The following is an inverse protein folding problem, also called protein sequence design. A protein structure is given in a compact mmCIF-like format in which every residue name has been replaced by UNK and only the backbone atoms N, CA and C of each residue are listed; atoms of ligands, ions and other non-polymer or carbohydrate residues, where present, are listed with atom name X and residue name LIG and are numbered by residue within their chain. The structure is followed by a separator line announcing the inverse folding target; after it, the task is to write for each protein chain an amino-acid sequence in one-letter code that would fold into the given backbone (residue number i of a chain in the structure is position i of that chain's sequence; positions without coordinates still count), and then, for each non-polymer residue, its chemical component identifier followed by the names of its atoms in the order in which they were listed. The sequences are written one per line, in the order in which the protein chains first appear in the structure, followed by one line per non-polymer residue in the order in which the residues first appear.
data_IF_943291216583
#
_entry.id   IF_943291216583
#
_cell.length_a   1.000
_cell.length_b   1.000
_cell.length_c   1.000
_cell.angle_alpha   90.00
_cell.angle_beta   90.00
_cell.angle_gamma   90.00
#
_symmetry.space_group_name_H-M   'P 1'
#
loop_
_entity.id
_entity.type
_entity.pdbx_description
1 polymer ?
#
# COMPACT_ATOMS: atom_id res chain seq x y z
N UNK A 1 2.66 9.58 -1.57
CA UNK A 1 1.57 10.08 -1.23
C UNK A 1 1.97 11.57 -1.40
N UNK A 2 1.03 12.57 -1.62
CA UNK A 2 0.87 13.96 -1.93
C UNK A 2 0.42 14.68 -0.59
N UNK A 3 0.99 15.60 -0.06
CA UNK A 3 1.02 16.42 1.43
C UNK A 3 -0.12 17.58 1.30
N UNK A 4 -0.77 18.07 2.13
CA UNK A 4 -1.92 19.13 2.00
C UNK A 4 -1.37 20.48 0.97
N UNK A 5 -0.18 21.11 1.46
CA UNK A 5 0.71 21.60 0.67
C UNK A 5 1.15 21.31 -0.91
N UNK A 6 0.68 20.26 -1.54
CA UNK A 6 0.86 19.82 -2.59
C UNK A 6 2.05 18.77 -2.66
N UNK A 7 3.07 18.85 -2.04
CA UNK A 7 4.65 18.44 -1.97
C UNK A 7 4.59 17.20 -1.86
N UNK A 8 5.14 16.15 -2.34
CA UNK A 8 5.03 14.79 -3.18
C UNK A 8 6.17 14.35 -1.71
N UNK A 9 5.86 13.61 -1.33
CA UNK A 9 7.00 12.07 -0.43
C UNK A 9 6.65 11.07 -1.04
N UNK A 10 7.71 10.63 -1.12
CA UNK A 10 8.64 9.20 -1.53
C UNK A 10 9.02 8.56 -0.67
N UNK A 11 8.70 7.46 -0.25
CA UNK A 11 9.77 6.43 0.44
C UNK A 11 10.05 4.92 -0.43
N UNK A 12 11.34 4.96 -0.53
CA UNK A 12 11.61 3.63 -1.20
C UNK A 12 13.16 2.76 -0.76
N UNK A 13 13.10 2.26 -1.47
CA UNK A 13 14.58 1.42 -1.26
C UNK A 13 15.44 1.34 -2.45
N UNK A 14 17.08 1.58 -1.85
CA UNK A 14 17.82 1.76 -2.56
C UNK A 14 19.10 0.76 -2.23
N UNK A 15 19.96 0.70 -2.96
CA UNK A 15 21.33 -0.47 -3.48
C UNK A 15 22.56 0.16 -3.80
N UNK A 16 22.58 1.52 -4.74
CA UNK A 16 23.52 1.95 -4.92
C UNK A 16 23.86 3.29 -4.49
N UNK A 17 24.91 4.15 -4.47
CA UNK A 17 24.82 5.33 -3.76
C UNK A 17 23.49 6.53 -4.83
N UNK A 18 22.61 6.62 -4.34
CA UNK A 18 21.97 7.40 -4.43
C UNK A 18 21.67 9.36 -4.28
N UNK A 19 21.67 10.33 -5.26
CA UNK A 19 21.74 11.29 -5.03
C UNK A 19 19.83 12.02 -5.55
N UNK A 20 19.49 13.01 -4.78
CA UNK A 20 18.07 13.02 -4.80
C UNK A 20 17.95 14.79 -5.82
N UNK A 21 19.35 15.25 -5.41
CA UNK A 21 19.63 17.02 -5.61
C UNK A 21 19.68 17.34 -4.87
N UNK A 22 20.12 17.00 -3.65
CA UNK A 22 20.57 17.79 -1.92
C UNK A 22 22.19 17.02 -1.38
N UNK A 23 22.82 16.37 -2.68
CA UNK A 23 23.78 15.45 -2.39
C UNK A 23 23.69 14.10 -1.86
N UNK A 24 24.40 13.34 -2.30
CA UNK A 24 24.72 11.92 -1.84
C UNK A 24 24.43 11.57 -0.72
N UNK A 25 23.00 10.70 -0.51
CA UNK A 25 23.06 9.93 0.38
C UNK A 25 23.58 8.93 1.14
N UNK A 26 23.18 9.04 2.70
CA UNK A 26 24.38 7.92 3.42
C UNK A 26 24.13 6.59 2.70
N UNK A 27 25.27 5.91 2.34
CA UNK A 27 25.52 4.81 2.10
C UNK A 27 26.58 4.05 2.26
N UNK A 28 26.93 2.13 2.60
CA UNK A 28 27.43 2.07 3.01
C UNK A 28 27.96 0.36 2.06
N UNK A 29 29.11 -0.02 1.60
CA UNK A 29 29.53 -0.91 0.77
C UNK A 29 29.49 -2.37 1.38
N UNK A 30 29.31 -1.97 2.79
CA UNK A 30 29.71 -3.64 3.62
C UNK A 30 28.77 -4.68 3.40
N UNK A 31 27.09 -3.82 3.24
CA UNK A 31 25.82 -5.50 2.90
C UNK A 31 25.25 -5.00 1.80
N UNK A 32 24.50 -6.22 1.40
CA UNK A 32 23.79 -6.20 0.28
C UNK A 32 22.29 -6.21 0.65
N UNK A 33 22.33 -5.53 1.78
CA UNK A 33 21.08 -5.06 2.81
C UNK A 33 20.39 -3.67 1.67
N UNK A 34 19.43 -3.92 1.68
CA UNK A 34 18.55 -2.88 1.04
C UNK A 34 18.39 -1.34 1.83
N UNK A 35 19.29 -0.19 1.79
CA UNK A 35 18.95 1.07 2.45
C UNK A 35 17.42 1.78 2.25
N UNK A 36 17.34 2.13 3.03
CA UNK A 36 15.97 2.88 3.08
C UNK A 36 15.83 4.70 3.04
N UNK A 37 15.15 5.07 1.63
CA UNK A 37 14.83 6.71 1.79
C UNK A 37 13.82 7.02 2.24
N UNK A 38 13.60 8.42 2.72
CA UNK A 38 12.29 9.11 2.77
C UNK A 38 12.99 10.49 2.07
N UNK A 39 11.87 10.99 1.24
CA UNK A 39 12.09 12.29 0.60
C UNK A 39 10.72 12.86 0.54
N UNK A 40 11.10 14.59 1.08
CA UNK A 40 9.80 15.19 0.20
C UNK A 40 10.56 16.42 -0.98
N UNK A 41 9.88 16.20 -2.34
CA UNK A 41 9.55 17.08 -3.12
C UNK A 41 8.76 18.24 -3.42
N UNK A 42 8.85 19.41 -3.72
CA UNK A 42 8.09 20.47 -4.14
C UNK A 42 7.17 19.48 -5.31
N UNK A 43 5.99 20.52 -5.23
CA UNK A 43 4.71 20.16 -6.69
C UNK A 43 5.79 20.33 -7.94
N UNK A 44 6.66 21.12 -8.05
CA UNK A 44 7.87 21.12 -9.24
C UNK A 44 8.76 20.24 -9.53
N UNK A 45 8.73 19.19 -8.46
CA UNK A 45 10.26 18.25 -8.36
C UNK A 45 11.22 18.39 -7.81
N UNK A 46 11.69 20.06 -7.43
CA UNK A 46 12.52 20.12 -6.37
C UNK A 46 12.66 19.41 -5.19
N UNK A 47 13.85 18.82 -4.58
CA UNK A 47 14.00 18.43 -3.26
C UNK A 47 14.01 19.36 -2.27
N UNK A 48 13.13 18.70 -1.03
CA UNK A 48 13.00 20.27 -0.11
C UNK A 48 13.98 19.08 0.90
N UNK A 49 13.43 18.02 1.27
CA UNK A 49 14.65 17.05 2.24
C UNK A 49 14.74 15.91 1.86
N UNK A 50 15.74 15.15 1.85
CA UNK A 50 15.64 13.66 2.01
C UNK A 50 16.80 12.84 3.19
N UNK A 51 15.83 12.07 3.74
CA UNK A 51 17.17 10.95 4.91
C UNK A 51 16.94 9.52 4.29
N UNK A 52 18.49 9.19 3.95
CA UNK A 52 19.17 8.07 3.40
C UNK A 52 18.95 6.87 4.63
N UNK A 53 18.28 6.02 5.12
CA UNK A 53 19.02 5.23 6.66
C UNK A 53 19.41 4.12 5.76
N UNK A 54 20.82 4.09 6.53
CA UNK A 54 21.88 2.71 6.57
C UNK A 54 21.34 1.54 6.95
N UNK A 55 21.62 0.60 7.26
CA UNK A 55 21.47 -0.67 8.08
C UNK A 55 22.98 -0.49 8.46
N UNK A 56 22.52 -0.81 10.13
CA UNK A 56 23.59 -1.02 10.86
C UNK A 56 24.14 -2.73 10.49
N UNK A 57 23.45 -3.56 9.96
CA UNK A 57 24.16 -5.37 9.63
C UNK A 57 23.49 -5.72 8.48
N UNK A 58 24.76 -6.50 7.76
CA UNK A 58 24.65 -6.86 6.58
C UNK A 58 23.30 -7.85 6.28
N UNK A 59 22.85 -8.54 7.42
CA UNK A 59 21.83 -9.50 7.48
C UNK A 59 20.35 -9.48 7.42
N UNK A 60 20.13 -8.15 7.58
CA UNK A 60 18.34 -8.36 7.88
C UNK A 60 17.94 -6.97 6.72
N UNK A 61 16.82 -7.28 6.40
CA UNK A 61 15.59 -7.04 5.32
C UNK A 61 15.18 -5.70 5.86
N UNK A 62 15.92 -4.60 5.69
CA UNK A 62 14.74 -3.75 5.25
C UNK A 62 13.89 -3.28 4.35
N UNK A 63 12.18 -2.98 4.87
CA UNK A 63 11.11 -2.81 4.40
C UNK A 63 10.63 -1.31 4.59
N UNK A 64 10.04 -0.92 3.37
CA UNK A 64 9.01 0.06 3.55
C UNK A 64 7.78 -0.64 3.83
N UNK A 65 6.95 -0.30 4.65
CA UNK A 65 5.50 -0.81 4.60
C UNK A 65 4.37 -0.05 4.45
N UNK A 66 4.95 1.38 4.60
CA UNK A 66 3.98 2.40 4.06
C UNK A 66 3.90 3.65 4.84
N UNK A 67 3.35 4.76 4.30
CA UNK A 67 4.00 6.39 3.93
C UNK A 67 2.31 6.80 4.24
N UNK A 68 2.19 7.92 5.16
CA UNK A 68 1.16 8.88 5.38
C UNK A 68 1.52 10.29 5.61
N UNK A 69 0.77 11.00 5.32
CA UNK A 69 0.92 12.39 6.06
C UNK A 69 -0.38 13.00 5.99
N UNK A 70 -0.36 13.67 7.72
CA UNK A 70 -1.21 14.27 8.11
C UNK A 70 -1.73 15.52 7.48
N UNK A 71 -2.80 16.34 8.51
CA UNK A 71 -3.28 17.29 7.66
C UNK A 71 -2.51 18.72 8.14
N UNK A 72 -1.07 18.75 9.22
CA UNK A 72 -0.30 19.11 9.44
C UNK A 72 1.13 19.00 8.40
N UNK A 73 1.06 18.32 7.70
CA UNK A 73 2.35 17.68 7.02
C UNK A 73 3.11 16.77 7.64
N UNK A 74 3.25 16.42 8.38
CA UNK A 74 3.89 15.33 9.38
C UNK A 74 3.33 14.30 8.53
N UNK A 75 4.67 13.54 8.74
CA UNK A 75 4.70 12.06 8.31
C UNK A 75 5.15 11.45 8.72
N UNK A 76 4.19 10.23 8.78
CA UNK A 76 4.01 8.59 8.86
C UNK A 76 5.17 7.87 8.60
N UNK A 77 5.95 7.42 8.32
CA UNK A 77 6.92 5.93 8.08
C UNK A 77 6.96 5.06 9.25
N UNK A 78 6.33 3.92 8.30
CA UNK A 78 6.19 2.36 9.03
C UNK A 78 7.18 1.80 8.00
N UNK A 79 7.31 0.77 8.59
CA UNK A 79 8.05 -0.60 7.95
C UNK A 79 8.66 -1.68 9.22
N UNK A 80 9.98 -2.10 8.33
CA UNK A 80 10.89 -2.97 8.88
C UNK A 80 12.36 -2.38 9.49
N UNK A 81 13.03 -2.19 10.59
CA UNK A 81 14.16 -1.87 10.29
C UNK A 81 15.46 -2.81 10.55
N UNK A 82 16.55 -2.74 9.57
CA UNK A 82 17.60 -3.62 9.91
C UNK A 82 18.55 -2.93 10.93
N UNK A 83 18.42 -2.08 11.85
CA UNK A 83 18.84 -1.30 12.96
C UNK A 83 19.52 0.05 11.91
N UNK A 84 18.73 0.72 12.03
CA UNK A 84 18.91 2.16 11.17
C UNK A 84 19.58 3.12 11.91
N UNK A 85 19.96 3.59 11.53
CA UNK A 85 20.43 5.63 11.92
C UNK A 85 19.68 6.86 11.22
N UNK A 86 18.66 7.34 11.84
CA UNK A 86 17.79 8.38 11.01
C UNK A 86 18.47 9.64 11.79
N UNK A 87 19.15 10.33 11.39
CA UNK A 87 19.69 11.69 12.32
C UNK A 87 20.91 11.32 12.83
N UNK A 88 20.82 11.96 14.27
CA UNK A 88 21.58 11.34 15.62
C UNK A 88 20.80 10.31 16.14
N UNK A 89 19.76 9.47 15.49
CA UNK A 89 18.99 8.59 16.19
C UNK A 89 19.24 7.16 15.83
N UNK A 90 19.44 6.09 16.59
CA UNK A 90 19.22 4.95 16.28
C UNK A 90 17.98 4.54 16.26
N UNK A 91 17.26 3.69 15.03
CA UNK A 91 16.27 2.79 14.91
C UNK A 91 16.91 1.56 15.42
N UNK A 92 16.25 0.27 16.47
CA UNK A 92 16.78 -0.65 16.45
C UNK A 92 15.88 -1.32 15.45
N UNK A 93 16.74 -2.53 15.65
CA UNK A 93 15.69 -4.09 14.42
C UNK A 93 14.65 -4.63 14.96
N UNK A 94 13.98 -4.47 14.07
CA UNK A 94 12.74 -4.87 13.99
C UNK A 94 11.27 -3.84 13.28
N UNK A 95 10.16 -4.36 13.68
CA UNK A 95 9.27 -3.47 12.97
C UNK A 95 9.12 -1.64 13.77
N UNK A 96 8.88 -0.90 13.17
CA UNK A 96 8.89 0.42 13.42
C UNK A 96 7.68 1.19 12.66
N UNK A 97 7.68 2.23 13.42
CA UNK A 97 6.74 3.07 12.86
C UNK A 97 7.50 4.21 13.33
N UNK A 98 7.91 5.35 12.46
CA UNK A 98 8.28 6.83 13.05
C UNK A 98 7.61 8.09 12.45
N UNK A 99 7.30 9.31 13.06
CA UNK A 99 6.80 10.60 12.59
C UNK A 99 7.77 11.94 12.20
N UNK A 100 7.81 11.87 11.43
CA UNK A 100 9.02 13.30 11.31
C UNK A 100 8.21 14.35 11.13
N UNK A 101 8.45 15.49 11.34
CA UNK A 101 7.82 16.64 10.88
C UNK A 101 8.02 17.21 9.54
N UNK A 102 6.78 18.21 9.07
CA UNK A 102 7.25 18.37 7.56
C UNK A 102 8.37 18.94 6.92
N UNK A 103 9.56 19.42 8.02
CA UNK A 103 10.90 19.81 7.53
C UNK A 103 11.42 18.48 8.07
N UNK A 104 10.94 17.25 8.13
CA UNK A 104 11.88 16.06 8.17
C UNK A 104 12.74 15.66 9.30
N UNK A 105 11.96 16.56 10.58
CA UNK A 105 12.34 16.30 11.42
C UNK A 105 12.36 14.91 12.16
N UNK A 106 13.11 13.90 12.66
CA UNK A 106 12.87 12.74 13.21
C UNK A 106 11.91 13.43 14.38
N UNK A 107 10.93 12.99 14.85
CA UNK A 107 10.21 13.65 16.47
C UNK A 107 9.67 12.28 17.29
N UNK A 108 9.43 10.97 16.77
CA UNK A 108 9.00 9.82 17.33
C UNK A 108 9.30 8.60 17.16
N UNK A 109 9.46 7.58 17.34
CA UNK A 109 9.74 5.97 17.02
C UNK A 109 9.00 5.45 17.90
N UNK A 110 7.70 4.38 17.74
CA UNK A 110 7.31 3.57 18.02
C UNK A 110 7.85 1.77 17.83
N UNK A 111 8.50 1.39 18.14
CA UNK A 111 8.59 -0.06 18.40
C UNK A 111 7.13 -0.96 18.44
N UNK A 112 6.55 -1.97 17.64
CA UNK A 112 5.58 -2.82 18.48
C UNK A 112 6.71 -4.44 18.78
N UNK A 113 6.88 -4.47 20.19
CA UNK A 113 7.31 -5.25 21.00
C UNK A 113 6.65 -6.67 21.17
N UNK A 114 7.21 -7.83 21.01
CA UNK A 114 7.11 -9.10 21.37
C UNK A 114 7.86 -9.99 20.15
N UNK A 115 7.74 -11.31 20.32
CA UNK A 115 7.98 -12.32 19.69
C UNK A 115 6.92 -12.81 18.38
N UNK A 116 7.75 -13.44 17.38
CA UNK A 116 7.80 -13.78 16.23
C UNK A 116 7.91 -12.58 15.01
N UNK A 117 6.78 -12.73 14.05
CA UNK A 117 7.01 -12.03 13.33
C UNK A 117 6.00 -10.82 12.94
N UNK A 118 6.34 -9.64 12.81
CA UNK A 118 5.34 -8.70 12.28
C UNK A 118 5.72 -7.65 11.24
N UNK A 119 4.80 -7.40 9.76
CA UNK A 119 5.14 -6.59 8.88
C UNK A 119 3.72 -5.50 8.64
N UNK A 120 4.48 -4.27 8.77
CA UNK A 120 3.40 -3.24 8.62
C UNK A 120 3.28 -3.03 7.00
N UNK A 121 2.25 -3.27 6.33
CA UNK A 121 2.08 -2.83 5.44
C UNK A 121 0.92 -2.16 4.40
N UNK A 122 0.56 -1.12 5.09
CA UNK A 122 0.28 0.11 5.04
C UNK A 122 -0.53 0.88 6.16
N UNK A 123 -0.54 2.37 5.55
CA UNK A 123 -0.73 3.60 6.59
C UNK A 123 -1.61 4.26 5.99
N UNK A 124 -2.48 5.18 6.52
CA UNK A 124 -3.45 5.58 6.66
C UNK A 124 -3.81 7.13 7.77
N UNK A 125 -3.78 8.53 7.34
CA UNK A 125 -3.81 9.58 8.29
C UNK A 125 -5.61 9.50 8.74
N UNK A 126 -5.49 9.70 10.14
CA UNK A 126 -6.84 9.81 10.49
C UNK A 126 -7.32 10.57 10.65
N UNK A 127 -7.14 11.83 10.18
CA UNK A 127 -7.54 12.93 9.71
C UNK A 127 -7.17 13.91 11.12
N UNK A 128 -6.76 13.55 12.17
CA UNK A 128 -6.88 13.92 13.55
C UNK A 128 -5.58 14.40 14.06
N UNK A 129 -4.27 14.02 13.12
CA UNK A 129 -2.79 14.13 13.45
C UNK A 129 -2.43 12.74 13.47
N UNK A 130 -2.96 11.46 13.82
CA UNK A 130 -3.00 10.00 14.10
C UNK A 130 -2.80 9.71 12.75
N UNK A 131 -2.62 8.20 13.31
CA UNK A 131 -2.31 7.31 11.69
C UNK A 131 -3.41 5.66 12.41
N UNK A 132 -3.40 4.93 11.80
CA UNK A 132 -4.19 3.73 11.02
C UNK A 132 -3.19 3.18 10.20
N UNK A 133 -2.65 2.05 11.57
CA UNK A 133 -1.77 1.11 10.95
C UNK A 133 -2.08 -0.26 10.63
N UNK A 134 -2.03 -0.80 8.73
CA UNK A 134 -2.58 -2.38 9.38
C UNK A 134 -1.29 -3.26 8.60
N UNK A 135 -1.59 -4.21 8.87
CA UNK A 135 -0.64 -5.45 8.62
C UNK A 135 -1.00 -6.97 8.91
N UNK A 136 0.46 -7.77 9.01
CA UNK A 136 -0.03 -8.93 9.55
C UNK A 136 1.36 -9.63 10.47
N UNK A 137 0.61 -10.42 11.47
CA UNK A 137 2.19 -11.27 12.34
C UNK A 137 1.66 -12.03 12.15
N UNK A 138 2.98 -12.95 13.19
CA UNK A 138 2.92 -14.07 13.71
C UNK A 138 3.54 -14.18 15.47
N UNK A 139 3.10 -15.16 16.05
CA UNK A 139 3.10 -15.30 17.59
C UNK A 139 2.52 -14.33 18.20
N UNK A 140 3.20 -13.44 19.44
CA UNK A 140 3.26 -12.39 20.82
C UNK A 140 3.63 -11.05 20.19
N UNK A 141 2.14 -10.15 20.17
CA UNK A 141 2.61 -8.91 19.92
C UNK A 141 1.85 -7.90 20.93
N UNK A 142 3.04 -6.76 21.21
CA UNK A 142 2.15 -5.85 22.32
C UNK A 142 1.49 -4.53 21.19
N UNK A 143 0.74 -4.31 20.79
CA UNK A 143 0.54 -3.27 20.13
C UNK A 143 -0.40 -1.84 21.25
N UNK A 144 -0.08 -1.82 22.51
CA UNK A 144 -0.19 -0.70 23.66
C UNK A 144 -1.33 -0.89 24.35
N UNK A 145 -2.48 -1.12 23.73
CA UNK A 145 -3.53 -1.18 24.39
C UNK A 145 -4.29 -3.04 24.95
N UNK A 146 -3.33 -3.79 24.45
CA UNK A 146 -3.61 -5.19 24.77
C UNK A 146 -2.38 -5.84 24.17
N UNK A 147 -1.95 -7.18 24.99
CA UNK A 147 -1.24 -8.12 24.30
C UNK A 147 -2.15 -9.14 22.84
N UNK A 148 -1.40 -9.63 22.03
CA UNK A 148 -2.32 -10.17 20.95
C UNK A 148 -1.36 -11.09 20.57
N UNK A 149 -1.94 -12.72 20.61
CA UNK A 149 -1.34 -13.45 20.30
C UNK A 149 -2.37 -14.43 18.74
N UNK A 150 -1.20 -14.23 18.32
CA UNK A 150 -1.67 -15.56 16.70
C UNK A 150 -1.79 -16.87 17.02
N UNK A 151 -2.69 -17.44 16.60
CA UNK A 151 -2.72 -18.92 16.64
C UNK A 151 -1.10 -19.50 15.92
N UNK A 152 -0.40 -20.67 16.98
CA UNK A 152 0.63 -21.14 16.60
C UNK A 152 1.03 -21.24 15.05
N UNK A 153 1.61 -21.41 14.54
CA UNK A 153 2.37 -21.42 12.72
C UNK A 153 1.27 -20.60 11.95
N UNK A 154 0.57 -19.87 12.44
CA UNK A 154 -0.65 -18.86 11.48
C UNK A 154 0.14 -17.40 11.63
N UNK A 155 -0.41 -17.03 10.33
CA UNK A 155 -0.45 -15.56 10.53
C UNK A 155 -2.06 -14.41 10.70
N UNK A 156 -1.98 -13.19 11.19
CA UNK A 156 -3.09 -13.12 11.99
C UNK A 156 -3.15 -11.41 11.05
N UNK A 157 -4.10 -11.16 10.90
CA UNK A 157 -4.47 -9.60 10.44
C UNK A 157 -4.31 -8.68 11.90
N UNK A 158 -3.84 -7.16 11.40
CA UNK A 158 -4.22 -6.76 12.55
C UNK A 158 -3.79 -5.50 11.80
N UNK A 159 -5.10 -3.97 12.61
CA UNK A 159 -4.79 -2.77 12.45
C UNK A 159 -5.34 -2.09 14.23
N UNK A 160 -4.24 -0.93 13.74
CA UNK A 160 -3.73 -0.70 15.05
C UNK A 160 -4.27 0.94 14.37
N UNK A 161 -5.18 1.90 14.99
CA UNK A 161 -4.99 3.06 15.12
C UNK A 161 -4.16 4.12 16.40
N UNK A 162 -3.61 5.31 15.83
CA UNK A 162 -2.96 5.42 16.94
C UNK A 162 -2.99 7.19 16.67
N UNK A 163 -2.89 8.01 17.89
CA UNK A 163 -3.09 9.56 18.18
C UNK A 163 -1.77 10.23 17.16
N UNK A 164 -2.02 11.63 17.30
CA UNK A 164 -0.14 12.73 17.03
C UNK A 164 -0.19 11.86 18.14
N UNK A 165 0.27 11.33 18.86
CA UNK A 165 1.66 11.06 19.94
C UNK A 165 2.01 9.98 19.56
N UNK A 166 1.51 8.74 18.89
CA UNK A 166 2.40 7.56 18.42
C UNK A 166 0.85 6.58 19.53
N UNK A 167 0.74 6.96 20.60
CA UNK A 167 -0.66 6.42 21.43
C UNK A 167 -1.65 5.51 21.10
N UNK A 168 -1.63 4.42 21.45
CA UNK A 168 -2.98 3.29 20.99
C UNK A 168 -4.23 3.84 21.17
N UNK A 169 -4.97 4.44 20.28
CA UNK A 169 -6.66 3.91 20.52
C UNK A 169 -6.98 2.75 20.86
N UNK A 170 -6.84 2.19 20.03
CA UNK A 170 -7.30 1.00 19.66
C UNK A 170 -6.74 0.34 18.80
N UNK A 171 -6.72 -1.84 19.26
CA UNK A 171 -6.27 -2.48 18.31
C UNK A 171 -7.26 -3.71 17.72
N UNK A 172 -6.70 -4.19 16.69
CA UNK A 172 -8.21 -5.17 16.26
C UNK A 172 -7.11 -6.24 15.42
N UNK A 173 -7.60 -7.48 15.97
CA UNK A 173 -6.65 -8.85 15.18
C UNK A 173 -7.54 -9.68 14.52
N UNK A 174 -7.12 -10.43 13.57
CA UNK A 174 -7.94 -11.62 13.19
C UNK A 174 -7.54 -12.54 12.55
N UNK A 175 -7.89 -13.55 12.94
CA UNK A 175 -6.93 -14.77 12.88
C UNK A 175 -7.92 -15.79 11.82
N UNK A 176 -7.41 -16.64 11.15
CA UNK A 176 -8.31 -17.96 10.65
C UNK A 176 -8.84 -18.91 11.41
N UNK A 177 -9.82 -19.38 11.32
CA UNK A 177 -10.80 -20.37 12.29
C UNK A 177 -9.81 -21.61 12.10
N UNK A 178 -9.26 -22.03 11.28
CA UNK A 178 -8.69 -23.20 10.90
C UNK A 178 -7.36 -22.89 10.60
N UNK A 179 -6.35 -24.17 10.15
CA UNK A 179 -5.22 -23.99 9.66
C UNK A 179 -5.24 -22.72 7.91
N UNK A 180 -5.06 -21.67 8.44
CA UNK A 180 -5.00 -20.33 7.08
C UNK A 180 -4.17 -19.09 7.77
N UNK A 181 -4.98 -18.02 6.61
CA UNK A 181 -4.03 -16.89 7.01
C UNK A 181 -5.38 -15.88 6.84
N UNK A 182 -4.89 -14.73 7.69
CA UNK A 182 -5.40 -13.58 7.33
C UNK A 182 -4.76 -12.34 7.71
N UNK A 183 -4.31 -11.56 6.00
CA UNK A 183 -3.21 -10.75 5.81
C UNK A 183 -4.26 -8.90 5.26
N UNK A 184 -3.82 -8.17 6.18
CA UNK A 184 -4.31 -6.77 5.64
C UNK A 184 -3.03 -6.33 4.68
N UNK A 185 -3.87 -5.84 3.94
CA UNK A 185 -2.70 -5.17 2.54
C UNK A 185 -2.77 -3.58 2.44
N UNK A 186 -4.21 -3.16 2.71
CA UNK A 186 -4.07 -1.58 2.31
C UNK A 186 -5.36 -1.38 3.50
N UNK A 187 -4.61 0.16 3.66
CA UNK A 187 -5.78 0.50 4.61
C UNK A 187 -5.91 2.18 3.98
N UNK A 188 -7.05 2.73 4.07
CA UNK A 188 -7.89 4.09 3.91
C UNK A 188 -8.71 3.91 4.83
N UNK A 189 -8.86 5.82 5.09
CA UNK A 189 -9.62 6.39 5.92
C UNK A 189 -10.72 7.46 5.25
N UNK A 190 -12.12 7.59 5.69
CA UNK A 190 -12.64 8.39 4.97
C UNK A 190 -13.00 9.69 6.21
N UNK A 191 -13.35 11.08 5.51
CA UNK A 191 -13.63 11.94 6.43
C UNK A 191 -14.45 11.93 7.70
N UNK A 192 -14.96 11.16 7.72
CA UNK A 192 -15.67 10.39 9.20
C UNK A 192 -15.36 9.60 10.25
N UNK A 193 -13.60 9.34 9.55
CA UNK A 193 -12.77 8.45 10.75
C UNK A 193 -13.23 6.72 10.36
N UNK A 194 -14.18 6.50 9.77
CA UNK A 194 -14.58 5.01 8.89
C UNK A 194 -13.07 4.69 8.32
N UNK A 195 -12.64 3.28 8.85
CA UNK A 195 -11.39 2.36 8.83
C UNK A 195 -11.90 1.43 7.43
N UNK A 196 -11.17 1.62 6.34
CA UNK A 196 -11.40 0.29 5.41
C UNK A 196 -10.00 -0.13 5.22
N UNK A 197 -10.44 -1.64 4.85
CA UNK A 197 -8.99 -2.49 5.05
C UNK A 197 -9.59 -3.75 4.45
N UNK A 198 -8.32 -3.21 3.37
CA UNK A 198 -8.18 -4.85 2.28
C UNK A 198 -7.44 -5.68 2.50
N UNK A 199 -7.62 -6.89 1.63
CA UNK A 199 -6.16 -7.78 2.07
C UNK A 199 -6.80 -9.31 1.61
N UNK A 200 -6.41 -10.21 1.94
CA UNK A 200 -6.57 -11.93 1.65
C UNK A 200 -7.40 -12.68 3.10
N UNK A 201 -7.43 -13.61 2.52
CA UNK A 201 -7.72 -14.79 3.77
C UNK A 201 -7.82 -15.78 3.13
N UNK A 202 -7.46 -17.29 3.78
CA UNK A 202 -7.73 -18.18 3.65
C UNK A 202 -8.22 -19.31 5.04
N UNK A 203 -9.10 -19.78 4.56
CA UNK A 203 -10.04 -20.65 5.56
C UNK A 203 -11.54 -19.71 6.11
N UNK A 204 -11.78 -19.92 7.08
CA UNK A 204 -12.68 -18.95 7.79
C UNK A 204 -12.27 -18.14 8.90
N UNK A 205 -12.87 -16.52 8.32
CA UNK A 205 -12.30 -15.29 9.65
C UNK A 205 -13.73 -15.10 9.87
N UNK A 206 -13.95 -14.47 10.90
CA UNK A 206 -14.71 -13.41 11.51
C UNK A 206 -14.40 -11.83 11.90
N UNK A 207 -14.75 -10.84 11.02
CA UNK A 207 -14.06 -9.65 11.26
C UNK A 207 -15.18 -8.85 12.18
N UNK A 208 -15.95 -9.37 12.93
CA UNK A 208 -17.17 -8.91 14.27
C UNK A 208 -18.68 -9.01 13.14
N UNK A 209 -18.96 -9.58 12.54
CA UNK A 209 -19.70 -9.75 11.57
C UNK A 209 -20.06 -11.19 11.32
N UNK A 210 -20.64 -11.74 10.07
CA UNK A 210 -21.45 -12.84 10.00
C UNK A 210 -19.81 -13.44 9.06
N UNK A 211 -19.48 -14.87 9.56
CA UNK A 211 -18.07 -14.85 9.20
C UNK A 211 -17.95 -15.41 7.33
N UNK A 212 -16.68 -15.00 6.60
CA UNK A 212 -16.40 -15.51 5.68
C UNK A 212 -15.81 -16.38 5.60
N UNK A 213 -16.32 -17.48 4.61
CA UNK A 213 -15.04 -18.76 4.62
C UNK A 213 -15.02 -19.21 3.16
N UNK A 214 -14.20 -19.59 2.82
CA UNK A 214 -13.41 -20.07 1.75
C UNK A 214 -12.69 -21.56 1.76
N UNK A 215 -12.27 -22.29 0.81
CA UNK A 215 -12.42 -23.57 0.96
C UNK A 215 -10.50 -23.40 0.65
N UNK A 216 -9.99 -23.34 1.06
CA UNK A 216 -8.20 -23.28 0.96
C UNK A 216 -7.46 -22.18 -0.40
N UNK A 217 -8.49 -21.57 -0.91
CA UNK A 217 -7.96 -20.88 -1.80
C UNK A 217 -7.94 -19.32 -1.00
N UNK A 218 -6.67 -17.88 -1.24
CA UNK A 218 -6.72 -17.12 -0.98
C UNK A 218 -7.97 -16.13 -1.19
N UNK A 219 -8.69 -15.67 -0.78
CA UNK A 219 -9.68 -14.96 -1.16
C UNK A 219 -9.65 -13.41 -0.72
N UNK A 220 -9.75 -12.67 -1.93
CA UNK A 220 -9.70 -11.15 -1.34
C UNK A 220 -10.63 -11.00 -0.49
N UNK A 221 -10.64 -9.50 0.65
CA UNK A 221 -11.91 -9.13 1.35
C UNK A 221 -11.44 -7.71 1.61
N UNK A 222 -12.90 -7.18 1.67
CA UNK A 222 -12.85 -5.78 2.14
C UNK A 222 -13.89 -5.57 3.31
N UNK A 223 -13.22 -5.00 4.12
CA UNK A 223 -13.86 -4.76 6.18
C UNK A 223 -13.82 -3.04 5.91
N UNK A 224 -14.90 -3.07 6.67
CA UNK A 224 -14.93 -1.26 7.09
C UNK A 224 -15.36 -1.53 8.97
N UNK A 225 -14.75 -0.54 9.31
CA UNK A 225 -14.90 -0.51 11.12
C UNK A 225 -15.11 0.99 11.12
N UNK A 226 -15.96 1.07 11.98
CA UNK A 226 -16.06 2.73 12.93
C UNK A 226 -14.64 3.17 12.88
N UNK A 227 -14.51 4.55 13.55
CA UNK A 227 -13.68 5.71 13.96
C UNK A 227 -13.15 4.68 15.04
N UNK A 228 -14.14 3.85 16.05
CA UNK A 228 -13.24 3.18 17.46
C UNK A 228 -12.79 1.99 16.90
N UNK A 229 -12.65 1.08 16.14
CA UNK A 229 -12.45 0.48 15.29
C UNK A 229 -13.59 -1.01 15.44
N UNK A 230 -15.10 -1.02 15.60
CA UNK A 230 -16.19 -1.46 15.49
C UNK A 230 -16.18 -1.93 14.43
N UNK A 231 -16.87 -3.72 13.92
CA UNK A 231 -17.03 -3.67 12.67
C UNK A 231 -18.54 -2.85 12.28
N UNK A 232 -18.35 -2.56 10.91
CA UNK A 232 -19.44 -2.01 9.98
C UNK A 232 -19.75 -2.78 8.93
N UNK A 233 -18.77 -3.27 8.30
CA UNK A 233 -19.51 -4.84 7.59
C UNK A 233 -18.11 -5.16 6.94
N UNK A 234 -18.36 -6.68 6.54
CA UNK A 234 -17.10 -7.49 5.66
C UNK A 234 -17.90 -7.83 4.55
N UNK A 235 -17.10 -7.80 3.15
CA UNK A 235 -17.11 -8.28 1.79
C UNK A 235 -15.80 -8.89 1.27
N UNK A 236 -16.34 -10.13 0.64
CA UNK A 236 -15.32 -10.87 -0.32
C UNK A 236 -15.85 -11.10 -1.65
N UNK A 237 -14.85 -11.34 -2.64
CA UNK A 237 -14.87 -12.05 -3.70
C UNK A 237 -14.70 -13.45 -3.93
N UNK A 238 -15.80 -14.25 -3.21
CA UNK A 238 -15.73 -15.53 -3.33
C UNK A 238 -15.45 -16.40 -4.54
N UNK A 239 -14.89 -17.93 -4.59
CA UNK A 239 -14.51 -18.57 -6.12
C UNK A 239 -13.77 -18.18 -6.62
N UNK A 240 -12.98 -16.76 -6.12
CA UNK A 240 -11.47 -16.49 -6.97
C UNK A 240 -10.46 -17.01 -5.58
N UNK A 241 -9.27 -16.80 -6.45
CA UNK A 241 -7.96 -17.01 -5.45
C UNK A 241 -7.25 -15.67 -5.97
N UNK A 242 -6.83 -14.68 -4.80
CA UNK A 242 -6.38 -13.40 -5.33
C UNK A 242 -6.03 -12.62 -3.94
N UNK A 243 -5.57 -11.39 -4.10
CA UNK A 243 -5.68 -10.22 -2.60
C UNK A 243 -5.77 -9.41 -3.41
N UNK A 244 -7.08 -8.44 -2.41
CA UNK A 244 -7.07 -6.89 -2.93
C UNK A 244 -5.90 -6.61 -2.41
N UNK A 245 -5.17 -5.58 -2.93
CA UNK A 245 -3.91 -4.93 -2.56
C UNK A 245 -3.78 -3.52 -2.11
N UNK A 246 -4.95 -2.75 -2.82
CA UNK A 246 -5.38 -0.93 -2.68
C UNK A 246 -7.09 -0.91 -2.27
N UNK A 247 -6.78 -0.19 -1.31
CA UNK A 247 -8.38 0.78 -1.30
C UNK A 247 -8.07 1.89 -1.16
N UNK A 248 -8.81 2.95 -1.86
CA UNK A 248 -9.03 4.30 -1.98
C UNK A 248 -10.31 4.36 -1.48
N UNK A 249 -10.62 5.61 -1.25
CA UNK A 249 -12.32 6.31 -0.20
C UNK A 249 -12.33 7.54 -1.29
N UNK A 250 -13.65 7.72 -1.90
CA UNK A 250 -13.85 9.38 -2.27
C UNK A 250 -15.20 9.30 -1.82
N UNK A 251 -16.01 10.57 -2.19
CA UNK A 251 -17.18 11.17 -0.86
C UNK A 251 -18.22 10.04 -0.68
N UNK A 252 -18.86 8.92 -1.44
CA UNK A 252 -19.41 7.97 -1.49
C UNK A 252 -19.64 6.88 -1.65
N UNK A 253 -18.30 6.46 -2.14
CA UNK A 253 -17.95 5.26 -2.77
C UNK A 253 -16.36 5.05 -2.05
N UNK A 254 -16.43 3.51 -1.69
CA UNK A 254 -14.89 2.98 -1.55
C UNK A 254 -14.87 1.83 -3.08
N UNK A 255 -13.67 1.96 -3.23
CA UNK A 255 -12.80 1.62 -4.20
C UNK A 255 -12.01 0.05 -3.85
N UNK A 256 -11.54 -0.71 -4.25
CA UNK A 256 -10.57 -2.08 -3.90
C UNK A 256 -10.63 -2.25 -5.28
N UNK A 257 -9.12 -2.69 -5.24
CA UNK A 257 -8.39 -3.32 -6.01
C UNK A 257 -7.34 -4.08 -5.61
N UNK A 258 -7.01 -5.06 -7.07
CA UNK A 258 -6.48 -5.99 -6.78
C UNK A 258 -5.84 -7.41 -7.61
N UNK A 259 -5.42 -8.58 -7.66
CA UNK A 259 -5.59 -9.47 -8.48
C UNK A 259 -6.03 -10.67 -7.79
N UNK A 260 -6.73 -11.37 -9.51
CA UNK A 260 -7.21 -12.63 -9.37
C UNK A 260 -7.36 -13.56 -10.30
N UNK A 261 -7.39 -14.72 -10.12
CA UNK A 261 -7.77 -15.77 -11.35
C UNK A 261 -8.78 -16.46 -10.73
N UNK A 262 -9.38 -17.63 -11.38
CA UNK A 262 -10.87 -17.95 -11.45
C UNK A 262 -12.03 -17.15 -11.55
N UNK A 263 -12.64 -17.87 -11.18
CA UNK A 263 -14.25 -16.78 -11.19
C UNK A 263 -14.59 -16.14 -9.88
N UNK A 264 -15.10 -14.80 -9.64
CA UNK A 264 -15.82 -14.58 -9.07
C UNK A 264 -17.14 -13.82 -9.61
N UNK A 265 -18.18 -13.33 -8.99
CA UNK A 265 -19.27 -12.98 -8.91
C UNK A 265 -19.42 -11.46 -8.15
N UNK A 266 -20.23 -10.68 -9.00
CA UNK A 266 -19.92 -9.10 -8.26
C UNK A 266 -21.74 -8.57 -8.79
N UNK A 267 -22.66 -8.53 -8.48
CA UNK A 267 -24.24 -7.96 -8.43
C UNK A 267 -24.90 -9.40 -9.05
N UNK A 268 -23.96 -10.40 -9.33
CA UNK A 268 -24.68 -11.60 -10.18
C UNK A 268 -23.95 -11.66 -11.58
N UNK A 269 -23.05 -10.72 -11.65
CA UNK A 269 -22.81 -10.99 -13.02
C UNK A 269 -20.95 -11.66 -12.85
N UNK A 270 -20.32 -12.71 -13.86
CA UNK A 270 -19.35 -13.37 -13.41
C UNK A 270 -18.01 -12.54 -14.01
N UNK A 271 -17.33 -12.50 -13.43
CA UNK A 271 -15.54 -12.35 -13.55
C UNK A 271 -14.73 -13.33 -13.75
N UNK A 272 -14.35 -13.53 -15.22
CA UNK A 272 -13.38 -14.98 -15.39
C UNK A 272 -12.62 -14.83 -15.62
N UNK A 273 -11.13 -15.36 -15.18
CA UNK A 273 -10.06 -15.36 -15.47
C UNK A 273 -9.50 -16.54 -15.67
N UNK A 274 -8.41 -16.94 -16.80
CA UNK A 274 -7.30 -18.49 -16.53
C UNK A 274 -6.20 -18.27 -16.05
N UNK A 275 -5.78 -16.71 -15.74
CA UNK A 275 -4.54 -16.50 -14.69
C UNK A 275 -4.81 -14.92 -14.34
N UNK A 276 -3.52 -14.60 -14.04
CA UNK A 276 -3.14 -13.35 -12.46
C UNK A 276 -4.19 -12.27 -13.69
N UNK A 277 -4.95 -11.47 -13.34
CA UNK A 277 -5.58 -10.98 -13.94
C UNK A 277 -6.00 -9.36 -12.58
N UNK A 278 -5.81 -8.42 -12.94
CA UNK A 278 -6.32 -7.10 -12.19
C UNK A 278 -8.23 -7.39 -12.05
N UNK A 279 -8.42 -6.64 -10.87
CA UNK A 279 -10.19 -6.60 -10.96
C UNK A 279 -10.17 -4.77 -9.84
N UNK A 280 -10.95 -4.04 -9.98
CA UNK A 280 -11.61 -3.19 -9.36
C UNK A 280 -12.72 -3.49 -9.43
N UNK A 281 -13.35 -3.06 -7.55
CA UNK A 281 -14.92 -3.69 -7.47
C UNK A 281 -15.43 -1.88 -6.34
N UNK A 282 -16.24 -1.71 -6.69
CA UNK A 282 -16.64 -0.49 -6.00
C UNK A 282 -18.04 -0.48 -5.19
N UNK A 283 -18.14 -0.49 -3.76
CA UNK A 283 -19.39 -0.42 -3.19
C UNK A 283 -19.67 1.10 -2.42
N UNK A 284 -20.93 1.08 -1.52
CA UNK A 284 -21.07 2.19 -0.77
C UNK A 284 -20.38 2.40 0.21
N UNK A 285 -20.50 3.18 0.31
CA UNK A 285 -20.87 3.47 2.33
C UNK A 285 -21.04 2.23 3.49
N UNK A 286 -22.27 1.82 2.84
CA UNK A 286 -23.26 0.65 3.74
C UNK A 286 -22.24 -0.64 2.94
N UNK A 287 -21.51 -0.36 2.60
CA UNK A 287 -20.78 -2.08 1.61
C UNK A 287 -21.85 -2.65 0.79
N UNK A 288 -22.29 -1.81 0.23
CA UNK A 288 -23.45 -2.34 -1.12
C UNK A 288 -22.27 -2.61 -1.86
N UNK A 289 -22.52 -3.70 -3.26
CA UNK A 289 -22.03 -3.48 -4.39
C UNK A 289 -22.23 -2.67 -5.65
N UNK A 290 -22.07 -1.67 -5.79
CA UNK A 290 -21.89 -0.92 -7.32
C UNK A 290 -21.67 -1.39 -8.90
N UNK A 291 -20.33 -1.26 -8.74
CA UNK A 291 -19.87 -2.11 -10.01
C UNK A 291 -18.63 -2.33 -9.74
N UNK A 292 -18.26 -3.81 -10.37
CA UNK A 292 -16.54 -3.89 -10.33
C UNK A 292 -16.49 -4.07 -12.19
N UNK A 293 -15.25 -4.21 -12.43
CA UNK A 293 -13.98 -4.66 -13.68
C UNK A 293 -13.23 -5.30 -13.25
N UNK A 294 -12.64 -6.49 -14.03
CA UNK A 294 -11.41 -7.31 -14.66
C UNK A 294 -10.87 -6.29 -15.86
N UNK A 295 -9.75 -6.66 -15.81
CA UNK A 295 -9.07 -6.41 -16.87
C UNK A 295 -7.33 -7.34 -17.00
N UNK A 296 -6.88 -7.09 -18.17
CA UNK A 296 -5.85 -8.06 -18.19
C UNK A 296 -4.59 -7.24 -18.15
N UNK A 297 -4.67 -6.84 -17.03
CA UNK A 297 -2.93 -6.49 -16.21
C UNK A 297 -3.17 -6.28 -15.01
N UNK A 298 -2.20 -5.86 -13.92
CA UNK A 298 -2.43 -6.11 -12.61
C UNK A 298 -3.29 -4.69 -12.14
N UNK A 299 -3.90 -4.56 -10.89
CA UNK A 299 -3.88 -3.70 -10.49
C UNK A 299 -2.61 -3.28 -9.03
N UNK A 300 -2.88 -2.61 -8.59
CA UNK A 300 -1.18 -2.49 -8.01
C UNK A 300 -1.54 -1.12 -6.81
N UNK A 301 -1.90 -0.02 -7.20
CA UNK A 301 -2.60 1.29 -6.24
C UNK A 301 -3.38 1.97 -7.22
N UNK A 302 -4.48 2.18 -6.14
CA UNK A 302 -5.62 3.32 -6.33
C UNK A 302 -5.46 4.26 -5.68
N UNK A 303 -6.02 5.59 -6.15
CA UNK A 303 -5.96 6.84 -5.49
C UNK A 303 -7.63 7.51 -5.73
N UNK A 304 -8.28 8.36 -5.26
CA UNK A 304 -9.22 9.25 -5.74
C UNK A 304 -8.78 10.65 -5.39
N UNK A 305 -9.53 11.34 -6.33
CA UNK A 305 -9.79 12.92 -5.91
C UNK A 305 -11.04 13.14 -5.21
N UNK A 306 -10.52 14.52 -5.40
CA UNK A 306 -12.07 15.35 -4.12
C UNK A 306 -13.22 14.68 -5.09
N UNK A 307 -13.65 14.82 -6.38
CA UNK A 307 -14.50 14.59 -7.01
C UNK A 307 -14.66 13.17 -7.10
N UNK A 308 -14.04 12.17 -6.69
CA UNK A 308 -14.41 10.80 -6.52
C UNK A 308 -13.91 10.25 -7.86
N UNK A 309 -13.12 10.74 -8.80
CA UNK A 309 -12.81 9.78 -9.97
C UNK A 309 -11.80 9.17 -9.12
N UNK A 310 -11.33 8.19 -9.81
CA UNK A 310 -10.45 7.07 -9.68
C UNK A 310 -9.31 6.89 -10.15
N UNK A 311 -7.94 6.91 -9.80
CA UNK A 311 -6.61 6.46 -10.53
C UNK A 311 -6.47 5.08 -10.24
N UNK A 312 -6.13 5.00 -11.15
CA UNK A 312 -5.97 3.44 -10.91
C UNK A 312 -4.22 3.20 -11.79
N UNK A 313 -3.23 1.93 -11.21
CA UNK A 313 -2.02 2.00 -11.72
C UNK A 313 -2.07 0.60 -11.57
N UNK A 314 -1.05 0.31 -12.68
CA UNK A 314 -0.47 -1.01 -12.39
C UNK A 314 0.36 -1.49 -13.82
N UNK A 315 0.45 -3.03 -14.18
CA UNK A 315 1.24 -2.80 -15.39
C UNK A 315 0.61 -4.40 -16.34
N UNK A 316 1.23 -3.96 -17.42
CA UNK A 316 0.19 -5.16 -18.31
C UNK A 316 1.58 -5.51 -19.41
N UNK A 317 0.96 -7.01 -20.20
CA UNK A 317 1.94 -7.72 -20.89
C UNK A 317 1.35 -7.41 -22.48
N UNK A 318 0.91 -5.94 -22.60
CA UNK A 318 0.57 -5.89 -24.23
C UNK A 318 -1.21 -5.86 -24.34
N UNK A 319 -1.86 -6.97 -23.48
CA UNK A 319 -3.53 -7.10 -23.48
C UNK A 319 -4.24 -6.18 -22.69
N UNK A 320 -3.97 -5.02 -22.69
CA UNK A 320 -4.80 -3.81 -21.75
C UNK A 320 -6.21 -3.58 -22.26
N UNK A 321 -7.20 -4.31 -22.04
CA UNK A 321 -8.45 -3.58 -21.79
C UNK A 321 -9.60 -2.90 -21.46
N UNK A 322 -8.76 -1.80 -20.67
CA UNK A 322 -9.62 -0.09 -20.20
C UNK A 322 -9.89 0.47 -21.17
N UNK A 323 -9.79 0.64 -22.19
CA UNK A 323 -10.59 1.55 -23.10
C UNK A 323 -9.47 2.05 -23.85
N UNK A 324 -8.26 1.38 -23.90
CA UNK A 324 -6.93 1.47 -24.84
C UNK A 324 -7.10 1.23 -26.23
N UNK A 325 -6.91 2.14 -27.13
CA UNK A 325 -7.19 1.36 -28.34
C UNK A 325 -5.97 0.17 -28.53
N UNK A 326 -6.38 -0.97 -28.94
CA UNK A 326 -5.20 -2.34 -28.60
C UNK A 326 -3.96 -2.44 -29.49
N UNK A 327 -2.81 -2.50 -28.85
CA UNK A 327 -1.64 -3.21 -29.30
C UNK A 327 -0.53 -2.15 -28.62
N UNK A 328 -0.71 -1.80 -27.35
CA UNK A 328 0.52 -0.81 -26.76
C UNK A 328 1.13 -2.36 -26.18
N UNK A 329 2.19 -1.99 -26.08
CA UNK A 329 3.53 -2.48 -25.99
C UNK A 329 3.55 -3.11 -24.60
N UNK A 330 3.78 -3.80 -23.66
CA UNK A 330 4.08 -4.65 -22.49
C UNK A 330 4.93 -3.51 -21.45
N UNK A 331 3.76 -2.89 -20.49
CA UNK A 331 4.32 -1.86 -19.99
C UNK A 331 3.70 -1.42 -18.81
N UNK A 332 4.06 -0.31 -18.10
CA UNK A 332 2.99 0.15 -16.77
C UNK A 332 1.93 1.33 -17.40
N UNK A 333 0.46 1.17 -16.92
CA UNK A 333 -0.47 2.12 -16.98
C UNK A 333 -1.04 2.92 -15.96
N UNK A 334 -1.67 3.87 -16.10
CA UNK A 334 -2.19 4.99 -15.61
C UNK A 334 -3.60 4.94 -16.21
N UNK A 335 -4.70 4.54 -15.41
CA UNK A 335 -6.05 4.85 -15.97
C UNK A 335 -7.06 5.95 -14.89
N UNK A 336 -7.82 6.55 -15.36
CA UNK A 336 -9.02 7.06 -14.86
C UNK A 336 -10.20 6.71 -15.07
N UNK A 337 -10.77 6.51 -13.68
CA UNK A 337 -12.17 5.97 -13.47
C UNK A 337 -13.25 6.56 -13.51
N UNK A 338 -14.17 6.48 -13.84
CA UNK A 338 -15.68 7.12 -13.67
C UNK A 338 -16.21 6.70 -12.19
N UNK A 339 -16.66 7.00 -10.86
CA UNK A 339 -16.65 6.64 -10.23
C UNK A 339 -17.81 5.88 -10.05
N UNK A 340 -18.84 6.61 -10.98
CA UNK A 340 -20.27 5.92 -11.14
C UNK A 340 -20.46 4.52 -11.36
N UNK A 341 -20.01 4.00 -12.38
CA UNK A 341 -19.91 2.44 -13.77
C UNK A 341 -18.43 2.51 -13.48
N UNK A 342 -17.25 2.86 -13.44
CA UNK A 342 -15.63 2.55 -13.54
C UNK A 342 -15.45 2.52 -15.54
N UNK A 343 -16.34 3.61 -15.76
CA UNK A 343 -16.34 3.45 -17.42
C UNK A 343 -14.53 4.35 -17.05
N UNK A 344 -13.94 4.45 -18.26
CA UNK A 344 -12.56 4.98 -18.31
C UNK A 344 -12.61 6.40 -19.22
N UNK A 345 -12.16 7.46 -18.45
CA UNK A 345 -12.09 8.35 -18.82
C UNK A 345 -10.96 8.76 -19.54
N UNK A 346 -9.89 8.27 -18.96
CA UNK A 346 -8.26 8.65 -19.65
C UNK A 346 -7.99 7.22 -19.67
N UNK A 347 -6.54 6.36 -20.50
CA UNK A 347 -5.72 5.96 -20.46
C UNK A 347 -4.19 6.00 -21.01
N UNK A 348 -3.17 6.12 -20.24
CA UNK A 348 -2.02 6.02 -20.32
C UNK A 348 -1.29 4.80 -20.56
N UNK A 349 -0.76 4.90 -21.63
CA UNK A 349 0.72 3.29 -21.11
C UNK A 349 1.81 4.46 -21.00
N UNK A 350 2.92 3.57 -20.92
CA UNK A 350 4.12 3.64 -20.96
C UNK A 350 5.20 2.75 -21.02
N UNK A 351 5.57 2.18 -22.16
CA UNK A 351 6.16 0.87 -22.67
C UNK A 351 7.82 1.06 -22.39
N UNK A 352 8.19 0.64 -21.91
CA UNK A 352 10.04 0.53 -21.95
C UNK A 352 10.13 -1.27 -22.23
N UNK A 353 11.79 -1.35 -22.63
CA UNK A 353 12.23 -2.77 -22.65
C UNK A 353 12.49 -3.61 -21.48
N UNK A 354 12.70 -2.63 -20.71
CA UNK A 354 12.88 -3.03 -19.42
C UNK A 354 11.55 -3.39 -17.99
N UNK A 355 10.34 -3.61 -18.75
CA UNK A 355 9.11 -3.91 -18.02
C UNK A 355 8.88 -2.74 -16.70
N UNK A 356 8.50 -1.97 -17.09
CA UNK A 356 8.10 -0.85 -15.78
C UNK A 356 7.00 -1.46 -14.61
N UNK A 357 7.33 -1.25 -13.28
CA UNK A 357 6.00 -1.68 -12.64
C UNK A 357 5.92 -0.28 -12.23
N UNK A 358 4.29 0.16 -11.92
CA UNK A 358 3.74 0.86 -10.90
C UNK A 358 3.62 0.08 -9.58
N UNK A 359 3.85 1.14 -8.40
CA UNK A 359 3.76 0.20 -7.61
C UNK A 359 3.22 1.23 -6.45
N UNK A 360 2.88 2.53 -6.53
CA UNK A 360 2.15 3.79 -6.03
C UNK A 360 1.46 4.74 -6.79
N UNK A 361 0.48 4.74 -6.29
CA UNK A 361 -0.11 6.20 -7.31
C UNK A 361 -0.82 7.06 -5.74
N UNK A 362 -0.71 8.42 -6.28
CA UNK A 362 -1.54 9.76 -5.38
C UNK A 362 -2.02 10.70 -6.19
N UNK A 363 -3.25 11.29 -5.64
CA UNK A 363 -3.83 12.30 -6.73
C UNK A 363 -3.19 13.99 -5.91
N UNK A 364 -3.20 14.85 -6.03
CA UNK A 364 -2.98 16.23 -5.80
C UNK A 364 -4.13 16.78 -6.10
N UNK A 365 -4.15 18.20 -5.07
CA UNK A 365 -5.86 19.00 -4.90
C UNK A 365 -5.91 19.30 -6.56
N UNK A 366 -5.19 19.42 -7.62
CA UNK A 366 -5.24 19.82 -8.60
C UNK A 366 -5.28 18.62 -9.73
N UNK A 367 -5.94 17.54 -9.42
CA UNK A 367 -6.62 16.42 -9.80
C UNK A 367 -5.34 15.39 -10.15
N UNK A 368 -3.71 15.85 -10.36
CA UNK A 368 -3.25 15.67 -11.07
C UNK A 368 -3.03 13.90 -10.57
N UNK A 369 -2.29 13.04 -11.48
CA UNK A 369 -1.64 11.80 -10.72
C UNK A 369 0.04 11.62 -10.46
N UNK A 370 -0.01 11.25 -9.46
CA UNK A 370 1.55 11.42 -8.91
C UNK A 370 2.06 9.78 -8.92
N UNK A 371 2.48 9.19 -9.78
CA UNK A 371 2.67 7.60 -9.96
C UNK A 371 4.38 7.43 -9.42
N UNK A 372 4.99 6.68 -8.36
CA UNK A 372 6.08 6.36 -8.09
C UNK A 372 5.96 4.60 -8.66
N UNK A 373 6.84 4.43 -8.90
CA UNK A 373 7.44 2.69 -9.27
C UNK A 373 9.16 2.46 -9.96
N UNK A 374 9.39 1.48 -10.27
CA UNK A 374 10.72 0.89 -10.68
C UNK A 374 10.72 0.34 -12.08
N UNK A 375 11.62 0.90 -12.63
CA UNK A 375 12.29 0.25 -14.19
C UNK A 375 13.88 -0.52 -13.86
N UNK A 376 13.51 -1.53 -14.67
CA UNK A 376 14.68 -2.35 -14.56
C UNK A 376 15.85 -1.41 -15.82
N UNK A 377 17.39 -1.53 -15.43
CA UNK A 377 18.10 -1.34 -15.83
C UNK A 377 18.24 -2.16 -17.37
N UNK A 378 18.35 -1.60 -18.38
CA UNK A 378 19.16 -2.05 -19.07
C UNK A 378 21.10 -1.81 -19.15
N UNK A 379 21.36 -3.07 -18.98
CA UNK A 379 22.96 -3.36 -18.69
C UNK A 379 23.26 -3.95 -20.38
N UNK A 380 24.45 -3.64 -20.70
CA UNK A 380 25.49 -4.36 -22.35
C UNK A 380 24.54 -6.12 -22.32
N UNK A 381 24.77 -6.80 -23.19
CA UNK A 381 24.70 -7.81 -22.95
C UNK A 381 26.27 -8.53 -22.40
N UNK A 382 26.17 -9.81 -21.56
CA UNK A 382 26.84 -10.06 -20.85
C UNK A 382 27.62 -9.96 -19.50
N UNK A 383 26.74 -9.03 -18.62
CA UNK A 383 27.05 -8.15 -17.32
C UNK A 383 25.98 -9.60 -16.08
N UNK A 384 26.88 -10.48 -15.19
CA UNK A 384 26.65 -11.86 -14.68
C UNK A 384 25.16 -11.00 -13.38
N UNK A 385 25.23 -9.65 -13.49
CA UNK A 385 24.41 -9.12 -11.90
C UNK A 385 22.78 -9.05 -11.75
N UNK A 386 22.41 -9.44 -11.16
CA UNK A 386 20.41 -9.09 -10.70
C UNK A 386 20.64 -7.39 -10.96
N UNK A 387 19.67 -7.61 -12.28
CA UNK A 387 19.53 -6.20 -12.30
C UNK A 387 18.94 -5.23 -11.23
N UNK A 388 19.67 -4.13 -10.99
CA UNK A 388 19.10 -3.12 -10.54
C UNK A 388 18.15 -2.43 -11.38
N UNK A 389 17.35 -1.90 -10.46
CA UNK A 389 15.99 -1.08 -10.60
C UNK A 389 16.32 0.39 -10.60
N UNK A 390 15.82 1.59 -11.12
CA UNK A 390 15.75 2.58 -11.01
C UNK A 390 13.84 3.13 -10.47
N UNK A 391 14.23 3.86 -8.99
CA UNK A 391 12.90 4.30 -9.24
C UNK A 391 12.78 5.32 -10.09
N UNK A 392 11.59 6.16 -10.27
CA UNK A 392 11.21 6.54 -11.09
C UNK A 392 9.65 7.39 -9.97
N UNK A 393 9.32 8.79 -10.08
CA UNK A 393 8.55 9.50 -10.38
C UNK A 393 7.69 10.55 -10.90
N UNK A 394 6.48 10.33 -11.87
CA UNK A 394 5.91 10.70 -12.92
C UNK A 394 4.92 11.50 -12.20
N UNK A 395 4.62 12.85 -12.75
CA UNK A 395 3.71 13.73 -12.19
C UNK A 395 2.77 13.90 -14.13
N UNK A 396 1.11 13.28 -14.14
CA UNK A 396 0.64 13.27 -14.73
C UNK A 396 -0.70 14.47 -14.66
N UNK A 397 -1.11 15.43 -15.41
CA UNK A 397 -2.16 15.93 -15.93
C UNK A 397 -3.64 14.82 -16.06
N UNK A 398 -4.57 15.80 -15.21
CA UNK A 398 -5.90 15.10 -15.36
C UNK A 398 -6.31 14.55 -17.05
#
# INVERSE_FOLDING_TARGET
MVAPDGDVLVAATYREPLDLGGGPLPFNHVSNAPHLVVARFSPGGTLRWAHGLTPAMASTRARVGGLAVDGEGNVWLGGTSAGFTLGARELPAGPFLARLSPQGALERVRRFDGEGTLAINALAPDGTGGVVVAGDFSGQRHFGDAVRQAPEGQRSAFVVSLDGHGQTRWSRVWSARAEGLVTARAVAVDVFGGVYVTGAYAGGVCFGGPALVTVRQRTPFALKLSPEGAHVWSRDLRGTEGTASAVAVGPDRVFVGGNFSGRFYFRGEPHTSSGAQGFVAAFDAAGKERWARSFAATASALATDDAGQLTLVGSHDGGLDLGARGGAPAGLYVARLHPEDGASLWVRTFSSPSAPQARSVAVDLGGHAVVAGALARIYPEGTPYPRPRDGFLLRLKP
#
